data_IF_104945263453
#
_entry.id   IF_104945263453
#
_cell.length_a   1.000
_cell.length_b   1.000
_cell.length_c   1.000
_cell.angle_alpha   90.00
_cell.angle_beta   90.00
_cell.angle_gamma   90.00
#
_symmetry.space_group_name_H-M   'P 1'
#
loop_
_entity.id
_entity.type
_entity.pdbx_description
1 polymer ?
#
# COMPACT_ATOMS: atom_id res chain seq x y z
N UNK A 1 -70.02 -11.43 -5.06
CA UNK A 1 -70.60 -12.40 -3.99
C UNK A 1 -68.90 -12.69 -3.54
N UNK A 2 -69.05 -12.28 -2.37
CA UNK A 2 -67.31 -12.55 -1.36
C UNK A 2 -67.26 -14.26 -1.05
N UNK A 3 -65.51 -13.78 -1.48
CA UNK A 3 -65.33 -15.22 -0.82
C UNK A 3 -63.35 -14.43 -0.50
N UNK A 4 -62.76 -13.73 0.83
CA UNK A 4 -62.17 -13.79 0.90
C UNK A 4 -61.41 -14.97 1.63
N UNK A 5 -60.26 -15.33 1.70
CA UNK A 5 -59.68 -16.43 2.60
C UNK A 5 -57.88 -17.05 1.86
N UNK A 6 -57.22 -17.09 3.04
CA UNK A 6 -55.93 -17.55 2.79
C UNK A 6 -54.84 -17.12 3.31
N UNK A 7 -54.80 -16.52 3.81
CA UNK A 7 -53.39 -15.85 4.79
C UNK A 7 -53.15 -16.98 5.43
N UNK A 8 -51.42 -17.08 5.24
CA UNK A 8 -51.04 -18.57 6.50
C UNK A 8 -50.31 -17.73 7.04
N UNK A 9 -49.88 -17.70 8.16
CA UNK A 9 -48.99 -17.03 9.05
C UNK A 9 -47.94 -18.52 8.96
N UNK A 10 -46.79 -17.82 8.64
CA UNK A 10 -45.62 -18.88 8.52
C UNK A 10 -44.91 -18.06 10.18
N UNK A 11 -44.93 -19.53 11.23
CA UNK A 11 -44.51 -20.10 12.26
C UNK A 11 -42.78 -19.87 12.09
N UNK A 12 -42.44 -18.83 12.35
CA UNK A 12 -40.74 -18.74 12.37
C UNK A 12 -40.34 -19.53 13.99
N UNK A 13 -39.82 -21.12 13.37
CA UNK A 13 -39.64 -21.40 14.73
C UNK A 13 -38.13 -21.01 15.00
N UNK A 14 -38.13 -20.26 16.31
CA UNK A 14 -36.94 -19.81 16.75
C UNK A 14 -35.91 -21.40 17.36
N UNK A 15 -34.83 -21.40 16.60
CA UNK A 15 -33.93 -22.37 17.28
C UNK A 15 -32.70 -22.07 18.17
N UNK A 16 -32.93 -23.06 19.54
CA UNK A 16 -32.48 -22.98 20.85
C UNK A 16 -30.76 -22.54 20.50
N UNK A 17 -30.28 -21.29 21.34
CA UNK A 17 -28.82 -21.17 21.59
C UNK A 17 -28.14 -22.27 22.32
N UNK A 18 -27.38 -22.54 21.25
CA UNK A 18 -25.76 -23.25 21.79
C UNK A 18 -25.30 -22.43 23.23
N UNK A 19 -24.93 -23.36 24.17
CA UNK A 19 -24.71 -23.69 25.45
C UNK A 19 -23.38 -23.42 25.51
N UNK A 20 -22.92 -22.73 26.33
CA UNK A 20 -21.09 -22.52 26.73
C UNK A 20 -20.67 -23.39 26.71
N UNK A 21 -19.35 -23.43 26.33
CA UNK A 21 -17.88 -25.04 26.75
C UNK A 21 -17.26 -24.11 27.60
N UNK A 22 -17.05 -24.82 28.81
CA UNK A 22 -16.16 -24.26 29.60
C UNK A 22 -14.71 -24.06 29.65
N UNK A 23 -13.96 -22.92 30.16
CA UNK A 23 -12.64 -22.72 29.90
C UNK A 23 -11.47 -23.46 30.38
N UNK A 24 -10.57 -23.81 29.64
CA UNK A 24 -9.42 -25.06 30.53
C UNK A 24 -8.67 -24.53 31.82
N UNK A 25 -8.69 -25.37 32.72
CA UNK A 25 -8.00 -25.18 34.00
C UNK A 25 -6.48 -24.67 33.91
N UNK A 26 -6.56 -23.61 34.77
CA UNK A 26 -4.96 -22.99 35.28
C UNK A 26 -4.22 -24.29 35.64
N UNK A 27 -2.81 -24.54 35.00
CA UNK A 27 -1.64 -24.96 35.56
C UNK A 27 -0.58 -23.96 35.91
N UNK A 28 -0.56 -23.96 37.57
CA UNK A 28 0.44 -22.91 37.98
C UNK A 28 1.35 -24.19 38.79
N UNK A 29 2.88 -23.64 38.49
CA UNK A 29 3.65 -23.78 39.57
C UNK A 29 5.02 -23.68 38.88
N UNK A 30 6.05 -22.38 39.28
CA UNK A 30 6.53 -22.54 40.66
C UNK A 30 7.97 -23.18 39.77
N UNK A 31 9.35 -23.43 39.92
CA UNK A 31 9.76 -22.10 40.42
C UNK A 31 11.77 -22.38 39.82
N UNK A 32 12.42 -21.35 40.18
CA UNK A 32 13.75 -21.21 40.17
C UNK A 32 14.92 -20.81 39.41
N UNK A 33 15.09 -19.42 39.35
CA UNK A 33 16.80 -19.05 38.72
C UNK A 33 17.39 -20.18 40.12
N UNK A 34 18.69 -20.22 39.69
CA UNK A 34 19.95 -18.86 39.40
C UNK A 34 21.25 -19.18 38.11
N UNK A 35 21.76 -17.72 38.09
CA UNK A 35 23.13 -18.24 38.34
C UNK A 35 23.87 -18.19 36.83
N UNK A 36 24.30 -17.00 36.55
CA UNK A 36 25.74 -16.02 36.00
C UNK A 36 26.67 -17.13 35.30
N UNK A 37 26.89 -17.05 34.07
CA UNK A 37 28.49 -17.48 33.56
C UNK A 37 28.58 -16.36 32.24
N UNK A 38 30.06 -16.00 32.27
CA UNK A 38 30.38 -15.36 31.79
C UNK A 38 31.24 -15.43 30.35
N UNK A 39 30.71 -14.62 29.46
CA UNK A 39 31.04 -14.88 28.48
C UNK A 39 32.24 -13.43 27.73
N UNK A 40 33.22 -13.32 27.74
CA UNK A 40 34.15 -12.82 26.98
C UNK A 40 34.13 -12.26 25.76
N UNK A 41 34.22 -10.97 25.39
CA UNK A 41 34.75 -10.35 24.09
C UNK A 41 35.70 -9.11 24.37
N UNK A 42 36.88 -9.45 23.87
CA UNK A 42 38.35 -8.94 23.60
C UNK A 42 37.77 -6.80 23.04
N UNK A 43 38.25 -6.18 24.03
CA UNK A 43 38.89 -4.63 23.64
C UNK A 43 40.28 -4.43 22.78
N UNK A 44 40.12 -4.42 21.47
CA UNK A 44 41.32 -3.91 20.58
C UNK A 44 41.38 -2.41 20.45
N UNK A 45 42.69 -2.21 20.70
CA UNK A 45 42.90 -0.73 21.32
C UNK A 45 42.71 0.51 20.59
N UNK A 46 42.08 1.57 20.79
CA UNK A 46 42.04 3.06 19.67
C UNK A 46 43.29 3.58 19.92
N UNK A 47 44.29 3.13 18.64
CA UNK A 47 45.54 4.18 18.26
C UNK A 47 45.34 5.63 18.01
N UNK A 48 45.66 6.90 18.84
CA UNK A 48 45.85 7.95 18.93
C UNK A 48 46.96 8.54 17.93
N UNK A 49 46.16 9.44 17.03
CA UNK A 49 47.49 10.11 16.22
C UNK A 49 46.87 11.54 16.26
N UNK A 50 47.83 12.74 16.89
CA UNK A 50 47.67 13.80 16.96
C UNK A 50 48.82 14.07 15.81
N UNK A 51 47.92 14.96 15.23
CA UNK A 51 49.05 15.84 14.16
C UNK A 51 48.16 17.48 13.98
N UNK A 52 49.16 18.17 14.90
CA UNK A 52 49.19 19.73 15.12
C UNK A 52 49.77 20.21 13.92
N UNK A 53 48.90 21.02 13.40
CA UNK A 53 50.05 22.32 12.59
C UNK A 53 48.64 23.43 11.75
N UNK A 54 48.99 24.57 11.62
CA UNK A 54 48.57 25.71 10.74
C UNK A 54 49.62 26.79 10.69
N UNK A 55 49.49 27.33 10.64
CA UNK A 55 49.29 28.00 8.87
C UNK A 55 49.80 29.09 7.84
N UNK A 56 49.87 28.37 6.41
CA UNK A 56 50.35 29.84 5.79
C UNK A 56 49.10 29.99 4.32
N UNK A 57 49.24 31.28 4.39
CA UNK A 57 48.61 32.22 3.33
C UNK A 57 49.30 32.18 1.93
N UNK A 58 48.60 32.27 0.91
CA UNK A 58 48.93 32.96 -0.86
C UNK A 58 47.51 33.20 -0.97
N UNK A 59 46.84 34.57 -1.07
CA UNK A 59 47.29 35.38 -2.38
C UNK A 59 46.96 34.60 -3.69
N UNK A 60 45.49 35.43 -3.98
CA UNK A 60 44.54 35.41 -4.81
C UNK A 60 44.99 35.44 -6.45
N UNK A 61 44.08 35.27 -7.43
CA UNK A 61 43.51 35.19 -8.85
C UNK A 61 42.53 35.54 -8.64
N UNK A 62 41.70 37.08 -9.04
CA UNK A 62 40.39 37.48 -9.56
C UNK A 62 40.47 37.22 -10.93
N UNK A 63 40.12 35.94 -11.40
CA UNK A 63 39.98 35.74 -13.11
C UNK A 63 38.37 35.94 -13.54
N UNK A 64 38.07 37.51 -14.01
CA UNK A 64 36.91 37.21 -15.16
C UNK A 64 36.84 35.83 -16.30
N UNK A 65 35.86 34.93 -16.19
CA UNK A 65 34.56 34.47 -17.14
C UNK A 65 33.55 34.20 -17.31
N UNK A 66 32.96 35.08 -17.69
CA UNK A 66 31.72 34.82 -18.26
C UNK A 66 31.78 33.24 -19.33
N UNK A 67 31.22 32.50 -19.61
CA UNK A 67 30.55 32.04 -20.57
C UNK A 67 29.27 31.71 -19.86
N UNK A 68 28.22 32.33 -20.81
CA UNK A 68 26.61 31.58 -20.94
C UNK A 68 26.93 29.87 -20.49
N UNK A 69 26.65 29.32 -19.69
CA UNK A 69 26.04 27.83 -19.30
C UNK A 69 24.30 28.46 -19.32
N UNK A 70 23.49 27.50 -19.51
CA UNK A 70 22.27 27.44 -19.36
C UNK A 70 22.98 26.33 -18.18
N UNK A 71 21.59 27.10 -17.22
CA UNK A 71 21.41 26.34 -15.83
C UNK A 71 20.41 25.53 -16.78
N UNK A 72 21.32 24.01 -16.29
CA UNK A 72 20.47 22.64 -16.84
C UNK A 72 19.18 23.04 -15.56
N UNK A 73 18.12 22.82 -16.22
CA UNK A 73 16.79 23.36 -15.91
C UNK A 73 16.96 21.86 -15.36
N UNK A 74 16.87 21.28 -13.78
CA UNK A 74 16.61 20.19 -13.34
C UNK A 74 15.36 19.54 -14.11
N UNK A 75 15.45 18.39 -14.99
CA UNK A 75 14.14 17.77 -15.15
C UNK A 75 13.27 18.11 -14.19
N UNK A 76 12.22 18.20 -14.46
CA UNK A 76 11.21 17.82 -13.05
C UNK A 76 10.88 16.77 -13.49
N UNK A 77 11.38 15.72 -13.63
CA UNK A 77 10.97 14.34 -14.02
C UNK A 77 11.10 13.88 -12.81
N UNK A 78 9.63 12.92 -13.59
CA UNK A 78 9.43 12.28 -12.48
C UNK A 78 10.44 11.01 -10.82
N UNK A 79 9.95 11.61 -10.18
CA UNK A 79 10.89 10.42 -9.05
C UNK A 79 10.87 9.01 -9.81
N UNK A 80 11.77 8.52 -9.57
CA UNK A 80 11.93 7.08 -10.07
C UNK A 80 10.89 6.19 -9.23
N UNK A 81 10.15 5.09 -9.88
CA UNK A 81 9.06 4.37 -9.03
C UNK A 81 9.87 3.47 -8.39
N UNK A 82 9.07 4.00 -6.57
CA UNK A 82 10.28 3.28 -5.66
C UNK A 82 9.57 1.65 -5.42
N UNK A 83 11.01 0.89 -5.86
CA UNK A 83 10.89 -0.50 -5.84
C UNK A 83 11.32 -1.08 -4.40
N UNK A 84 12.29 -0.07 -3.88
CA UNK A 84 12.92 -0.11 -2.28
C UNK A 84 12.00 0.33 -1.02
N UNK A 85 11.18 0.04 -0.24
CA UNK A 85 10.73 0.11 0.55
C UNK A 85 9.04 0.16 0.66
N UNK A 86 8.61 1.17 1.51
CA UNK A 86 7.14 1.28 1.66
C UNK A 86 6.77 2.48 1.44
N UNK A 87 5.80 2.77 0.63
CA UNK A 87 5.25 3.76 0.07
C UNK A 87 3.38 4.14 0.58
N UNK A 88 3.35 5.67 0.42
CA UNK A 88 1.83 5.54 -0.30
C UNK A 88 1.47 5.90 -1.27
N UNK A 89 0.33 5.41 -2.00
CA UNK A 89 0.24 5.66 -2.64
C UNK A 89 -1.12 6.73 -3.12
N UNK A 90 -0.65 7.63 -3.59
CA UNK A 90 -1.84 8.84 -3.42
C UNK A 90 -2.13 9.12 -4.61
N UNK A 91 -3.70 9.37 -5.03
CA UNK A 91 -4.46 9.98 -5.48
C UNK A 91 -4.34 11.37 -6.07
N UNK A 92 -5.53 11.46 -6.97
CA UNK A 92 -5.41 13.09 -7.50
C UNK A 92 -5.84 13.79 -6.34
N UNK A 93 -6.95 13.63 -5.63
CA UNK A 93 -6.62 14.46 -4.26
C UNK A 93 -5.96 14.23 -2.77
N UNK A 94 -4.92 13.67 -2.78
CA UNK A 94 -3.87 13.63 -1.75
C UNK A 94 -4.70 12.17 -0.98
N UNK A 95 -5.27 11.57 -1.44
CA UNK A 95 -5.83 10.77 -0.41
C UNK A 95 -5.07 9.27 -0.93
N UNK A 96 -4.93 8.18 0.29
CA UNK A 96 -4.11 7.39 0.06
C UNK A 96 -4.67 5.89 -0.16
N UNK A 97 -3.97 4.71 -1.15
CA UNK A 97 -4.77 3.86 -0.71
C UNK A 97 -4.48 3.10 0.85
N UNK A 98 -5.87 2.30 1.09
CA UNK A 98 -5.86 1.94 2.41
C UNK A 98 -6.94 0.56 2.51
N UNK A 99 -6.00 -0.28 2.55
CA UNK A 99 -6.96 -1.30 3.02
C UNK A 99 -7.46 -1.90 4.04
N UNK A 100 -8.72 -1.92 3.67
CA UNK A 100 -10.11 -1.53 4.93
C UNK A 100 -9.16 -3.15 5.75
N UNK A 101 -8.94 -2.42 7.63
CA UNK A 101 -8.67 -3.01 9.11
C UNK A 101 -7.22 -3.75 8.31
N UNK A 102 -6.41 -3.22 7.30
CA UNK A 102 -5.67 -4.04 7.30
C UNK A 102 -5.46 -6.00 7.47
N UNK A 103 -6.86 -5.91 6.37
CA UNK A 103 -6.84 -7.54 6.25
C UNK A 103 -6.32 -8.36 5.40
N UNK A 104 -6.11 -9.18 6.12
CA UNK A 104 -5.38 -10.67 5.08
C UNK A 104 -6.78 -11.43 4.40
N UNK A 105 -8.19 -11.16 4.53
CA UNK A 105 -9.09 -11.73 3.73
C UNK A 105 -8.68 -11.78 2.69
N UNK A 106 -9.48 -12.33 1.43
CA UNK A 106 -9.62 -12.48 0.18
C UNK A 106 -10.81 -11.42 0.08
N UNK A 107 -10.11 -10.24 -0.97
CA UNK A 107 -11.18 -9.67 -1.47
C UNK A 107 -11.88 -8.33 -0.28
N UNK A 108 -10.64 -8.51 0.74
CA UNK A 108 -10.63 -7.28 1.88
C UNK A 108 -10.31 -6.12 0.46
N UNK A 109 -11.85 -5.07 0.63
CA UNK A 109 -11.72 -3.76 0.04
C UNK A 109 -10.44 -2.61 0.35
N UNK A 110 -10.09 -2.26 -1.21
CA UNK A 110 -9.21 -1.08 -0.86
C UNK A 110 -10.00 0.50 -1.34
N UNK A 111 -9.43 0.96 -0.69
CA UNK A 111 -10.21 2.45 -0.46
C UNK A 111 -9.48 3.85 -0.79
N UNK A 112 -9.72 5.07 -1.01
CA UNK A 112 -9.19 6.07 -0.99
C UNK A 112 -9.35 6.86 -0.11
N UNK A 113 -8.51 7.12 1.00
CA UNK A 113 -9.14 7.69 2.36
C UNK A 113 -7.55 8.66 2.75
N UNK A 114 -8.54 9.77 3.63
CA UNK A 114 -6.92 10.58 4.34
C UNK A 114 -5.69 9.57 4.86
N UNK A 115 -4.60 10.09 4.85
CA UNK A 115 -3.39 9.95 4.99
C UNK A 115 -3.64 9.58 6.33
N UNK A 116 -3.27 8.74 7.49
CA UNK A 116 -3.48 9.03 8.62
C UNK A 116 -1.58 8.33 9.51
N UNK A 117 -1.07 7.41 8.17
CA UNK A 117 0.28 6.92 8.77
C UNK A 117 -0.05 5.44 9.43
N UNK A 118 -1.23 5.13 9.34
CA UNK A 118 -1.58 3.46 9.65
C UNK A 118 -0.74 2.63 8.77
N UNK A 119 -0.43 1.11 9.26
CA UNK A 119 0.35 0.45 8.28
C UNK A 119 -0.57 -0.53 7.03
N UNK A 120 -2.17 0.17 6.94
CA UNK A 120 -3.07 -0.30 5.92
C UNK A 120 -2.96 0.55 5.04
N UNK A 121 -1.97 2.21 5.35
CA UNK A 121 -2.08 2.64 4.16
C UNK A 121 -1.01 2.60 3.32
N UNK A 122 0.29 2.00 3.88
CA UNK A 122 1.47 1.59 3.41
C UNK A 122 1.61 0.53 2.48
N UNK A 123 2.11 0.61 1.55
CA UNK A 123 2.41 -0.57 0.13
C UNK A 123 3.68 -0.61 -0.33
N UNK A 124 4.34 -1.89 -0.74
CA UNK A 124 5.27 -2.19 -1.35
C UNK A 124 5.29 -2.33 -2.84
N UNK A 125 6.06 -2.20 -3.67
CA UNK A 125 6.32 -2.26 -5.02
C UNK A 125 7.17 -2.73 -5.37
N UNK A 126 7.14 -3.80 -5.80
CA UNK A 126 8.51 -4.72 -6.05
C UNK A 126 8.20 -5.39 -7.87
N UNK A 127 9.51 -5.09 -8.80
CA UNK A 127 9.36 -5.94 -9.93
C UNK A 127 9.09 -7.18 -9.90
N UNK A 128 8.53 -7.55 -10.77
CA UNK A 128 8.65 -9.13 -11.36
C UNK A 128 10.43 -9.50 -12.08
N UNK A 129 10.84 -10.81 -12.65
CA UNK A 129 12.17 -11.17 -12.69
C UNK A 129 12.37 -10.40 -13.86
N UNK A 130 11.67 -9.85 -14.69
CA UNK A 130 11.97 -8.91 -16.35
C UNK A 130 11.60 -7.76 -15.79
N UNK A 131 11.66 -7.01 -15.02
CA UNK A 131 11.73 -5.72 -14.26
C UNK A 131 10.37 -4.84 -15.22
N UNK A 132 9.15 -5.95 -15.79
CA UNK A 132 8.25 -5.16 -16.75
C UNK A 132 7.23 -5.06 -16.40
N UNK A 133 7.19 -5.88 -15.27
CA UNK A 133 5.62 -5.86 -14.61
C UNK A 133 6.07 -5.21 -12.97
N UNK A 134 4.97 -5.57 -12.15
CA UNK A 134 5.11 -5.13 -10.40
C UNK A 134 4.04 -5.61 -10.03
N UNK A 135 4.44 -6.26 -9.03
CA UNK A 135 3.17 -6.45 -7.53
C UNK A 135 3.42 -5.20 -6.62
N UNK A 136 2.71 -4.96 -6.35
CA UNK A 136 2.08 -4.18 -5.44
C UNK A 136 1.40 -4.83 -3.77
N UNK A 137 2.06 -4.98 -2.56
CA UNK A 137 1.49 -5.24 -1.82
C UNK A 137 1.41 -4.91 -0.21
N UNK A 138 0.30 -5.23 -0.08
CA UNK A 138 0.60 -4.74 1.85
C UNK A 138 1.13 -5.33 2.74
N UNK A 139 2.59 -5.12 3.14
CA UNK A 139 3.28 -5.42 4.10
C UNK A 139 3.46 -6.10 5.44
N UNK A 140 1.55 -6.22 5.97
CA UNK A 140 1.29 -5.99 7.16
C UNK A 140 -0.10 -6.66 7.37
N UNK A 141 -0.87 -7.34 6.72
CA UNK A 141 -1.94 -8.19 6.32
C UNK A 141 -1.75 -8.94 8.18
N UNK A 142 -2.47 -8.65 8.68
CA UNK A 142 -2.46 -8.64 10.44
C UNK A 142 -2.83 -10.06 11.05
N UNK A 143 -2.21 -10.91 10.99
CA UNK A 143 -2.26 -12.51 11.36
C UNK A 143 -0.86 -12.87 11.73
N UNK A 144 0.05 -11.64 12.92
CA UNK A 144 1.09 -12.54 13.48
C UNK A 144 1.66 -13.16 12.21
N UNK A 145 2.26 -13.29 11.36
CA UNK A 145 2.85 -13.76 10.11
C UNK A 145 3.57 -12.76 9.13
N UNK A 146 5.25 -13.35 9.86
CA UNK A 146 6.25 -11.77 8.56
C UNK A 146 5.89 -12.30 7.51
N UNK A 147 5.48 -13.29 6.99
CA UNK A 147 5.37 -14.35 5.12
C UNK A 147 4.02 -14.32 4.92
N UNK A 148 3.10 -13.13 5.28
CA UNK A 148 1.89 -13.27 4.78
C UNK A 148 1.50 -11.34 4.30
N UNK A 149 1.62 -11.74 2.61
CA UNK A 149 1.57 -10.64 1.93
C UNK A 149 0.14 -9.98 1.50
N UNK A 150 -0.54 -9.13 1.33
CA UNK A 150 -1.99 -8.87 1.07
C UNK A 150 -1.65 -8.07 -0.39
N UNK A 151 -1.98 -8.90 -1.11
CA UNK A 151 -1.61 -8.27 -2.37
C UNK A 151 -2.44 -7.41 -3.38
N UNK A 152 -2.52 -5.96 -3.75
CA UNK A 152 -3.11 -5.29 -4.73
C UNK A 152 -3.80 -5.72 -5.59
N UNK A 153 -4.98 -6.23 -5.62
CA UNK A 153 -5.70 -7.19 -6.94
C UNK A 153 -7.00 -6.18 -7.08
N UNK A 154 -7.98 -6.77 -7.89
CA UNK A 154 -9.25 -6.57 -8.03
C UNK A 154 -10.52 -7.72 -7.79
N UNK A 155 -11.22 -7.30 -7.80
CA UNK A 155 -12.61 -8.21 -8.14
C UNK A 155 -13.39 -7.65 -9.31
N UNK A 156 -13.86 -8.53 -10.39
CA UNK A 156 -14.85 -8.37 -10.59
C UNK A 156 -16.27 -8.44 -10.11
N UNK A 157 -16.79 -7.18 -9.38
CA UNK A 157 -17.87 -7.19 -8.84
C UNK A 157 -19.14 -8.18 -9.71
N UNK A 158 -20.56 -8.73 -8.81
CA UNK A 158 -21.28 -9.72 -9.57
C UNK A 158 -22.35 -9.28 -10.56
N UNK A 159 -21.93 -7.51 -10.55
CA UNK A 159 -22.81 -7.35 -12.14
C UNK A 159 -21.92 -7.79 -13.42
N UNK A 160 -22.85 -8.37 -14.12
CA UNK A 160 -22.79 -9.47 -15.33
C UNK A 160 -21.62 -8.38 -16.38
N UNK A 161 -20.28 -9.08 -16.46
CA UNK A 161 -19.87 -9.09 -17.57
C UNK A 161 -18.96 -7.89 -17.87
N UNK A 162 -19.13 -6.73 -17.43
CA UNK A 162 -18.42 -5.59 -17.92
C UNK A 162 -17.17 -5.26 -16.44
N UNK A 163 -15.42 -5.59 -16.83
CA UNK A 163 -14.78 -5.22 -15.91
C UNK A 163 -14.31 -3.82 -16.13
N UNK A 164 -15.36 -2.77 -16.28
CA UNK A 164 -15.15 -0.93 -16.34
C UNK A 164 -15.86 -1.11 -15.08
N UNK A 165 -15.98 -1.51 -13.68
CA UNK A 165 -16.32 -1.24 -12.89
C UNK A 165 -15.91 -2.39 -11.67
N UNK A 166 -15.22 -2.91 -11.89
CA UNK A 166 -14.29 -3.87 -11.30
C UNK A 166 -13.24 -2.82 -9.64
N UNK A 167 -14.07 -3.73 -8.68
CA UNK A 167 -13.68 -2.92 -7.47
C UNK A 167 -11.69 -3.35 -7.24
N UNK A 168 -11.18 -2.78 -6.84
CA UNK A 168 -9.75 -2.65 -6.03
C UNK A 168 -9.73 -3.42 -4.88
N UNK A 169 -9.42 -4.33 -4.51
CA UNK A 169 -9.29 -5.21 -3.05
C UNK A 169 -7.72 -6.27 -2.46
N UNK A 170 -7.46 -6.59 -1.79
CA UNK A 170 -6.69 -7.28 -1.55
C UNK A 170 -6.78 -8.78 -1.54
N UNK A 171 -5.76 -9.49 -2.14
CA UNK A 171 -5.86 -10.78 -2.32
C UNK A 171 -4.42 -11.29 -1.15
N UNK A 172 -4.85 -12.83 -0.67
CA UNK A 172 -3.64 -12.67 -0.16
C UNK A 172 -3.13 -13.90 -0.46
N UNK A 173 -1.23 -13.82 -0.76
CA UNK A 173 -0.65 -15.17 -1.48
C UNK A 173 -0.91 -15.39 -2.91
N UNK A 174 -1.51 -14.24 -3.50
CA UNK A 174 -1.87 -14.44 -5.21
C UNK A 174 -1.55 -12.91 -5.42
N UNK A 175 -0.29 -13.42 -5.94
CA UNK A 175 0.50 -11.92 -6.59
C UNK A 175 -0.68 -11.67 -7.96
N UNK A 176 -0.78 -10.49 -8.14
CA UNK A 176 -1.51 -9.56 -9.52
C UNK A 176 -0.48 -8.66 -9.94
N UNK A 177 0.27 -9.33 -11.16
CA UNK A 177 0.98 -8.10 -11.44
C UNK A 177 0.45 -6.66 -12.33
N UNK A 178 1.07 -5.61 -12.20
CA UNK A 178 0.55 -4.25 -12.88
C UNK A 178 1.69 -3.94 -13.98
N UNK A 179 1.39 -3.28 -14.68
CA UNK A 179 1.99 -1.92 -15.52
C UNK A 179 1.79 -1.11 -15.05
N UNK A 180 3.34 -0.46 -14.36
CA UNK A 180 3.60 1.07 -13.85
C UNK A 180 4.12 1.78 -14.60
N UNK A 181 3.19 2.24 -15.36
CA UNK A 181 3.86 3.62 -16.16
C UNK A 181 3.74 5.16 -15.69
N UNK A 182 4.83 6.06 -16.17
CA UNK A 182 4.74 7.33 -16.55
C UNK A 182 3.51 7.83 -17.17
N UNK A 183 2.62 8.64 -16.42
CA UNK A 183 1.77 9.60 -16.81
C UNK A 183 1.94 10.12 -18.15
N UNK A 184 1.46 10.25 -19.06
CA UNK A 184 1.38 11.07 -20.15
C UNK A 184 1.47 12.59 -20.18
N UNK A 185 0.90 13.72 -18.42
CA UNK A 185 1.38 14.69 -18.35
C UNK A 185 2.49 14.60 -17.17
N UNK A 186 3.07 13.53 -16.83
CA UNK A 186 4.37 13.49 -15.91
C UNK A 186 4.31 13.37 -14.56
N UNK A 187 2.81 14.08 -14.50
CA UNK A 187 2.44 14.40 -12.92
C UNK A 187 2.31 12.87 -11.47
N UNK A 188 1.93 11.46 -12.50
CA UNK A 188 2.32 10.52 -11.46
C UNK A 188 2.23 9.59 -12.50
N UNK A 189 1.69 8.08 -11.81
CA UNK A 189 1.82 7.08 -12.23
C UNK A 189 0.62 6.34 -13.06
N UNK A 190 0.50 5.93 -14.00
CA UNK A 190 -0.58 5.09 -14.06
C UNK A 190 -0.53 3.79 -13.85
N UNK A 191 -1.35 3.19 -13.14
CA UNK A 191 -1.18 1.65 -12.81
C UNK A 191 -2.36 0.54 -13.64
N UNK A 192 -1.49 0.17 -14.49
CA UNK A 192 -2.69 -0.64 -15.44
C UNK A 192 -2.78 -2.37 -15.38
N UNK A 193 -3.73 -3.00 -15.57
CA UNK A 193 -4.07 -4.41 -15.45
C UNK A 193 -3.38 -4.87 -17.14
N UNK A 194 -2.24 -5.55 -16.71
CA UNK A 194 -1.79 -5.69 -18.41
C UNK A 194 -2.38 -6.72 -19.08
N UNK A 195 -3.08 -6.96 -18.79
CA UNK A 195 -4.40 -8.12 -19.57
C UNK A 195 -5.55 -7.54 -20.23
N UNK A 196 -6.44 -7.08 -19.56
CA UNK A 196 -7.82 -6.10 -19.66
C UNK A 196 -7.31 -4.69 -20.04
N UNK A 197 -6.18 -4.07 -19.48
CA UNK A 197 -5.90 -2.89 -20.19
C UNK A 197 -6.32 -2.08 -19.24
N UNK A 198 -7.45 -2.33 -18.45
CA UNK A 198 -8.07 -1.31 -17.60
C UNK A 198 -7.51 -0.52 -16.73
N UNK A 199 -7.30 0.84 -16.08
CA UNK A 199 -6.51 1.24 -15.01
C UNK A 199 -7.24 1.74 -14.03
N UNK A 200 -6.44 1.51 -12.95
CA UNK A 200 -7.05 2.28 -11.71
C UNK A 200 -6.93 3.55 -11.85
N UNK A 201 -8.59 4.20 -11.88
CA UNK A 201 -9.62 4.82 -11.33
C UNK A 201 -9.48 5.05 -9.84
N UNK A 202 -9.44 6.47 -9.39
CA UNK A 202 -9.47 7.05 -7.89
C UNK A 202 -11.26 8.02 -8.09
N UNK A 203 -12.08 7.68 -7.26
CA UNK A 203 -13.67 8.44 -7.35
C UNK A 203 -13.63 9.46 -6.32
N UNK A 204 -13.69 10.59 -6.85
CA UNK A 204 -14.54 11.79 -5.81
C UNK A 204 -15.53 10.99 -5.19
N UNK A 205 -15.01 11.08 -3.78
CA UNK A 205 -16.24 10.49 -2.27
C UNK A 205 -18.08 11.25 -2.59
N UNK A 206 -18.10 12.01 -3.18
CA UNK A 206 -19.40 12.67 -3.70
C UNK A 206 -19.84 11.72 -4.92
N UNK A 207 -19.46 11.14 -5.74
CA UNK A 207 -19.60 10.94 -7.22
C UNK A 207 -19.34 9.21 -7.67
N UNK A 208 -19.57 8.55 -6.26
CA UNK A 208 -19.49 6.97 -6.73
C UNK A 208 -21.12 6.74 -6.55
N UNK A 209 -21.66 6.18 -7.59
CA UNK A 209 -22.95 5.45 -7.23
C UNK A 209 -22.93 4.19 -7.36
N UNK A 210 -21.69 3.51 -7.44
CA UNK A 210 -21.45 1.87 -7.64
C UNK A 210 -20.86 1.60 -6.66
N UNK A 211 -20.41 2.07 -5.59
CA UNK A 211 -20.01 1.85 -3.99
C UNK A 211 -20.08 2.48 -2.74
N UNK A 212 -20.75 1.63 -2.41
CA UNK A 212 -21.46 2.32 -0.82
C UNK A 212 -20.14 3.03 -0.26
N UNK A 213 -19.14 3.45 -0.26
CA UNK A 213 -18.23 4.06 0.90
C UNK A 213 -17.18 5.08 0.09
N UNK A 214 -16.64 5.80 0.86
CA UNK A 214 -16.08 6.99 0.76
C UNK A 214 -15.33 7.66 -0.27
N UNK A 215 -14.96 7.11 -1.16
CA UNK A 215 -14.37 7.47 -1.90
C UNK A 215 -13.50 5.42 -2.99
N UNK A 216 -14.46 5.11 -3.91
CA UNK A 216 -13.64 3.84 -4.40
C UNK A 216 -12.45 4.17 -5.32
N UNK A 217 -12.54 3.11 -4.95
CA UNK A 217 -10.70 2.26 -6.28
C UNK A 217 -11.29 1.78 -7.24
N UNK A 218 -12.02 2.03 -8.43
CA UNK A 218 -11.92 0.95 -9.20
C UNK A 218 -11.01 1.21 -10.77
N UNK A 219 -11.62 -0.43 -11.59
CA UNK A 219 -10.70 -0.45 -12.98
C UNK A 219 -11.77 0.04 -13.81
N UNK A 220 -11.16 1.33 -15.18
CA UNK A 220 -11.97 1.65 -15.75
C UNK A 220 -11.31 1.48 -16.93
N UNK A 221 -11.46 1.84 -18.27
CA UNK A 221 -10.72 1.75 -19.26
C UNK A 221 -9.77 3.06 -19.31
N UNK A 222 -8.66 2.69 -19.83
CA UNK A 222 -7.59 3.63 -19.34
C UNK A 222 -7.57 4.39 -20.46
N UNK A 223 -7.22 5.52 -19.55
CA UNK A 223 -7.63 7.02 -20.40
C UNK A 223 -6.27 8.05 -19.71
N UNK A 224 -5.10 8.15 -20.95
CA UNK A 224 -4.21 8.98 -20.35
C UNK A 224 -4.19 10.64 -20.12
N UNK A 225 -5.20 10.83 -20.71
CA UNK A 225 -5.66 12.42 -19.75
C UNK A 225 -6.82 12.47 -19.08
N UNK A 226 -6.90 11.16 -18.22
CA UNK A 226 -7.66 10.96 -17.31
C UNK A 226 -6.83 11.33 -16.15
N UNK A 227 -7.44 12.28 -15.17
CA UNK A 227 -6.25 12.65 -13.41
C UNK A 227 -6.70 11.68 -12.56
N UNK A 228 -7.97 11.60 -12.95
CA UNK A 228 -8.42 10.19 -11.55
C UNK A 228 -7.36 9.08 -11.39
N UNK A 229 -6.94 8.68 -13.03
CA UNK A 229 -5.97 7.54 -13.51
C UNK A 229 -4.37 7.73 -12.59
N UNK A 230 -4.43 8.77 -12.14
CA UNK A 230 -2.76 9.30 -12.19
C UNK A 230 -2.51 9.46 -10.59
N UNK A 231 -0.77 8.37 -10.26
CA UNK A 231 -1.00 8.05 -8.70
C UNK A 231 0.86 8.24 -8.57
N UNK A 232 0.62 8.99 -7.34
CA UNK A 232 2.03 9.58 -7.00
C UNK A 232 2.61 8.39 -5.74
N UNK A 233 3.81 8.31 -5.47
CA UNK A 233 4.50 7.73 -4.79
C UNK A 233 5.09 8.31 -3.25
N UNK A 234 5.12 8.28 -2.25
CA UNK A 234 5.48 9.25 -1.16
C UNK A 234 6.11 7.92 -0.47
N UNK A 235 6.86 7.97 0.18
CA UNK A 235 7.63 7.45 1.43
C UNK A 235 6.80 7.65 2.29
N UNK A 236 6.45 6.38 3.01
CA UNK A 236 5.79 5.56 4.16
C UNK A 236 7.03 5.91 5.32
N UNK A 237 6.39 6.48 6.47
CA UNK A 237 7.70 6.94 8.00
C UNK A 237 7.42 5.63 8.16
N UNK A 238 8.51 4.80 8.48
CA UNK A 238 9.01 3.89 9.13
C UNK A 238 8.78 3.71 10.67
#
# INVERSE_FOLDING_TARGET
>A
MLFVRGSSPVLLRLAPHPTQLNPPPNLRTHAHYPSSRSGRTSSKASTRLHLTTTPRKSVGYCQRGRPSGRALRCSTGLPMLPTNGTVYIKDFQKNVFDLAFASSADQAPVQSLSQNGIISQGWTITPNLNGTLFSVYNPSAHTGSTTLRTYLSFTLSNTTSNPTCAQLCGRPSVQTLWNITPSANKLGYNIIDPNSKLAVTSWVASNSSSVTHTAPLTLQNFDSADSTQIFTFTSYPQ
#
